data_IF_002112483417
#
_entry.id   IF_002112483417
#
_cell.length_a   1.000
_cell.length_b   1.000
_cell.length_c   1.000
_cell.angle_alpha   90.00
_cell.angle_beta   90.00
_cell.angle_gamma   90.00
#
_symmetry.space_group_name_H-M   'P 1'
#
loop_
_entity.id
_entity.type
_entity.pdbx_description
1 polymer ?
#
# COMPACT_ATOMS: atom_id res chain seq x y z
N UNK A 1 21.83 47.03 -10.71
CA UNK A 1 20.56 46.26 -11.90
C UNK A 1 20.62 44.79 -11.92
N UNK A 2 19.14 43.56 -11.53
CA UNK A 2 19.39 42.36 -12.00
C UNK A 2 20.77 41.23 -12.31
N UNK A 3 20.38 40.34 -11.70
CA UNK A 3 19.49 39.49 -12.29
C UNK A 3 19.93 37.70 -11.51
N UNK A 4 18.83 37.19 -11.03
CA UNK A 4 19.00 35.25 -10.80
C UNK A 4 19.59 34.75 -9.89
N UNK A 5 19.71 33.61 -9.30
CA UNK A 5 18.43 32.56 -9.51
C UNK A 5 17.80 31.65 -8.29
N UNK A 6 16.71 31.82 -8.39
CA UNK A 6 16.02 30.61 -7.20
C UNK A 6 16.40 29.29 -7.64
N UNK A 7 16.70 28.82 -5.62
CA UNK A 7 16.96 26.85 -5.88
C UNK A 7 15.83 26.84 -5.01
N UNK A 8 14.39 26.69 -5.12
CA UNK A 8 14.10 26.29 -4.15
C UNK A 8 14.24 24.77 -3.70
N UNK A 9 14.63 24.31 -2.82
CA UNK A 9 14.59 23.10 -2.72
C UNK A 9 13.83 22.68 -1.20
N UNK A 10 12.84 23.11 -1.70
CA UNK A 10 11.88 22.81 -1.27
C UNK A 10 11.77 20.69 -0.88
N UNK A 11 12.39 20.16 0.84
CA UNK A 11 12.27 19.23 0.75
C UNK A 11 10.72 18.74 0.71
N UNK A 12 10.43 17.35 -0.59
CA UNK A 12 9.24 16.86 -0.58
C UNK A 12 8.86 16.26 0.60
N UNK A 13 7.99 17.18 0.89
CA UNK A 13 6.54 17.08 2.64
C UNK A 13 7.13 15.24 2.70
N UNK A 14 7.88 15.07 3.64
CA UNK A 14 7.82 13.47 4.22
C UNK A 14 6.98 13.03 4.84
N UNK A 15 5.76 12.51 4.03
CA UNK A 15 4.97 11.95 4.62
C UNK A 15 5.66 10.55 5.02
N UNK A 16 6.10 10.32 6.10
CA UNK A 16 6.95 9.48 6.90
C UNK A 16 5.40 9.34 7.97
N UNK A 17 4.33 8.46 7.16
CA UNK A 17 3.27 8.11 8.32
C UNK A 17 3.39 7.61 9.56
N UNK A 18 3.66 7.89 10.50
CA UNK A 18 4.27 6.94 11.65
C UNK A 18 3.59 5.90 11.48
N UNK A 19 2.89 5.01 11.52
CA UNK A 19 2.18 3.88 11.63
C UNK A 19 3.19 2.72 10.64
N UNK A 20 4.27 3.01 10.19
CA UNK A 20 4.85 1.50 9.59
C UNK A 20 4.44 1.23 7.85
N UNK A 21 3.26 2.09 7.60
CA UNK A 21 3.12 1.90 6.61
C UNK A 21 3.66 2.52 5.32
N UNK A 22 4.51 1.83 4.19
CA UNK A 22 5.29 2.29 3.07
C UNK A 22 4.97 2.62 1.83
N UNK A 23 4.67 3.85 1.18
CA UNK A 23 4.13 4.27 0.06
C UNK A 23 5.20 4.58 -0.95
N UNK A 24 5.28 3.97 -1.86
CA UNK A 24 6.13 4.14 -2.92
C UNK A 24 5.47 4.37 -4.12
N UNK A 25 5.82 6.01 -4.69
CA UNK A 25 5.27 6.46 -5.89
C UNK A 25 6.55 6.19 -6.51
N UNK A 26 6.83 7.10 -7.90
CA UNK A 26 7.83 6.82 -8.92
C UNK A 26 7.94 5.14 -9.65
N UNK A 27 6.99 4.00 -9.46
CA UNK A 27 7.76 2.79 -9.15
C UNK A 27 7.72 3.09 -10.91
N UNK A 28 9.23 2.65 -11.83
CA UNK A 28 9.37 1.75 -12.96
C UNK A 28 8.18 0.82 -13.25
N UNK A 29 8.46 0.42 -14.77
CA UNK A 29 7.70 -0.53 -15.31
C UNK A 29 8.88 -2.16 -14.96
N UNK A 30 9.69 -1.95 -15.05
CA UNK A 30 10.79 -3.03 -14.47
C UNK A 30 10.98 -3.35 -12.76
N UNK A 31 10.40 -2.21 -12.21
CA UNK A 31 10.68 -2.55 -10.77
C UNK A 31 9.02 -3.47 -10.30
N UNK A 32 8.26 -2.93 -11.23
CA UNK A 32 6.95 -3.74 -11.39
C UNK A 32 7.05 -5.28 -11.69
N UNK A 33 7.90 -4.92 -12.40
CA UNK A 33 7.79 -6.96 -13.02
C UNK A 33 8.85 -7.46 -12.16
N UNK A 34 10.38 -7.00 -11.87
CA UNK A 34 10.74 -8.06 -10.27
C UNK A 34 10.44 -8.31 -9.54
N UNK A 35 9.09 -6.95 -9.07
CA UNK A 35 8.34 -7.55 -7.90
C UNK A 35 7.25 -8.75 -7.74
N UNK A 36 7.03 -9.13 -9.96
CA UNK A 36 6.35 -10.04 -10.38
C UNK A 36 4.52 -10.11 -10.16
N UNK A 37 4.26 -8.56 -9.80
CA UNK A 37 2.75 -7.98 -9.90
C UNK A 37 1.59 -8.41 -10.01
N UNK A 38 2.23 -8.91 -10.99
CA UNK A 38 1.34 -9.67 -12.71
C UNK A 38 1.36 -11.25 -12.03
N UNK A 39 1.70 -11.36 -11.14
CA UNK A 39 1.78 -12.83 -10.83
C UNK A 39 0.57 -12.62 -9.76
N UNK A 40 0.74 -11.78 -8.54
CA UNK A 40 0.10 -11.77 -7.48
C UNK A 40 -1.76 -11.56 -8.01
N UNK A 41 -2.85 -12.01 -6.96
CA UNK A 41 -4.29 -12.43 -7.46
C UNK A 41 -4.48 -10.58 -7.46
N UNK A 42 -5.43 -10.52 -8.26
CA UNK A 42 -5.90 -9.13 -8.51
C UNK A 42 -7.38 -9.61 -7.14
N UNK A 43 -7.51 -8.20 -6.25
CA UNK A 43 -8.68 -7.46 -5.57
C UNK A 43 -9.30 -6.66 -6.31
N UNK A 44 -10.87 -6.35 -6.19
CA UNK A 44 -11.63 -5.21 -6.71
C UNK A 44 -12.22 -4.69 -5.35
N UNK A 45 -12.93 -4.00 -5.02
CA UNK A 45 -13.80 -3.62 -3.99
C UNK A 45 -14.67 -2.31 -4.27
N UNK A 46 -15.65 -2.51 -3.91
CA UNK A 46 -16.65 -1.21 -4.28
C UNK A 46 -16.73 -0.50 -2.74
N UNK A 47 -16.80 1.28 -3.69
CA UNK A 47 -16.65 2.07 -2.55
C UNK A 47 -17.05 2.00 -1.25
N UNK A 48 -16.70 2.10 -0.34
CA UNK A 48 -17.11 1.71 1.02
C UNK A 48 -16.29 1.52 2.36
N UNK A 49 -16.96 1.44 3.72
CA UNK A 49 -15.51 1.65 4.84
C UNK A 49 -15.53 -0.24 5.32
N UNK A 50 -14.45 -0.35 5.44
CA UNK A 50 -14.03 -1.38 5.30
C UNK A 50 -12.95 -1.82 6.57
N UNK A 51 -13.05 -3.07 7.61
CA UNK A 51 -12.39 -2.88 8.91
C UNK A 51 -11.19 -4.12 8.51
N UNK A 52 -9.70 -3.75 8.10
CA UNK A 52 -9.10 -4.98 7.68
C UNK A 52 -8.19 -5.07 8.84
N UNK A 53 -8.00 -6.51 9.22
CA UNK A 53 -6.64 -6.54 10.08
C UNK A 53 -5.60 -7.24 9.53
N UNK A 54 -4.83 -7.01 9.67
CA UNK A 54 -3.10 -7.58 8.60
C UNK A 54 -2.26 -8.31 9.56
N UNK A 55 -2.84 -9.67 9.61
CA UNK A 55 -1.92 -10.81 10.22
C UNK A 55 -0.55 -11.23 9.74
N UNK A 56 -0.61 -10.80 8.68
CA UNK A 56 1.15 -10.84 7.85
C UNK A 56 1.36 -9.40 7.01
N UNK A 57 2.81 -9.16 6.82
CA UNK A 57 2.83 -8.16 6.06
C UNK A 57 1.83 -8.26 4.77
N UNK A 58 1.69 -7.34 4.17
CA UNK A 58 0.54 -7.10 2.93
C UNK A 58 1.33 -6.04 2.25
N UNK A 59 1.98 -6.55 0.93
CA UNK A 59 2.40 -5.38 -0.04
C UNK A 59 1.20 -5.28 -1.28
N UNK A 60 0.73 -4.49 -0.99
CA UNK A 60 -0.34 -4.25 -2.55
C UNK A 60 -0.25 -3.00 -3.45
N UNK A 61 -0.46 -2.98 -4.71
CA UNK A 61 -0.26 -2.27 -6.02
C UNK A 61 -1.57 -1.50 -6.21
N UNK A 62 -1.75 -0.24 -6.17
CA UNK A 62 -3.15 0.37 -6.69
C UNK A 62 -2.82 0.46 -8.20
N UNK A 63 -4.12 -0.14 -8.83
CA UNK A 63 -4.41 0.11 -10.35
C UNK A 63 -4.76 1.15 -10.52
N UNK A 64 -6.15 1.20 -9.90
CA UNK A 64 -7.15 2.21 -9.97
C UNK A 64 -7.86 2.22 -8.58
N UNK A 65 -8.52 3.54 -8.72
CA UNK A 65 -9.22 4.40 -7.65
C UNK A 65 -8.38 4.35 -6.23
N UNK A 66 -9.39 5.12 -5.32
CA UNK A 66 -9.04 5.67 -4.28
C UNK A 66 -9.41 5.39 -2.84
N UNK A 67 -8.24 5.02 -2.30
CA UNK A 67 -8.29 4.53 -0.73
C UNK A 67 -7.76 5.40 0.20
N UNK A 68 -8.40 5.81 1.63
CA UNK A 68 -7.63 6.16 2.67
C UNK A 68 -7.53 5.48 3.88
N UNK A 69 -6.62 4.99 4.41
CA UNK A 69 -6.28 3.90 5.56
C UNK A 69 -5.98 5.22 6.79
N UNK A 70 -7.10 4.35 7.88
CA UNK A 70 -6.94 5.08 9.03
C UNK A 70 -6.99 4.02 10.01
N UNK A 71 -5.57 3.89 10.68
CA UNK A 71 -5.32 2.98 12.16
C UNK A 71 -6.04 3.66 12.79
N UNK A 72 -6.25 2.64 13.49
CA UNK A 72 -6.52 2.48 14.82
C UNK A 72 -5.89 3.15 15.85
N UNK A 73 -7.29 4.38 16.75
CA UNK A 73 -6.36 5.10 17.46
C UNK A 73 -5.30 6.09 17.16
N UNK A 74 -5.52 6.33 15.61
CA UNK A 74 -4.85 7.44 15.55
C UNK A 74 -5.39 8.61 14.73
N UNK A 75 -5.24 9.98 15.16
CA UNK A 75 -6.05 10.72 14.18
C UNK A 75 -5.73 10.92 12.60
N UNK A 76 -3.96 10.72 12.08
CA UNK A 76 -4.23 10.92 11.17
C UNK A 76 -4.23 9.60 10.09
N UNK A 77 -4.03 9.92 9.27
CA UNK A 77 -4.61 8.99 7.81
C UNK A 77 -3.80 8.81 6.77
N UNK A 78 -3.79 8.01 5.77
CA UNK A 78 -3.00 7.73 4.53
C UNK A 78 -3.75 7.86 2.85
N UNK A 79 -3.86 8.72 2.46
CA UNK A 79 -4.06 8.34 1.09
C UNK A 79 -3.06 7.81 -0.01
N UNK A 80 -3.78 7.05 -0.62
CA UNK A 80 -2.75 6.40 -2.04
C UNK A 80 -4.01 6.15 -3.43
N UNK A 81 -3.24 6.05 -4.22
CA UNK A 81 -4.07 6.23 -5.26
C UNK A 81 -3.81 4.85 -6.16
N UNK A 82 -4.13 4.84 -7.84
CA UNK A 82 -3.47 4.31 -8.65
C UNK A 82 -2.06 4.35 -9.22
N UNK A 83 -1.10 3.37 -8.97
CA UNK A 83 0.27 3.76 -9.63
C UNK A 83 1.02 3.57 -7.87
N UNK A 84 0.48 4.10 -6.99
CA UNK A 84 1.35 3.43 -5.54
C UNK A 84 1.39 2.27 -5.16
N UNK A 85 2.55 1.62 -4.48
CA UNK A 85 2.73 0.63 -4.08
C UNK A 85 2.57 0.85 -2.21
N UNK A 86 1.71 -0.16 -1.65
CA UNK A 86 1.58 0.40 -0.66
C UNK A 86 1.53 -1.22 0.14
N UNK A 87 3.12 -1.18 1.48
CA UNK A 87 3.55 -2.11 2.13
C UNK A 87 2.67 -1.65 3.64
N UNK A 88 2.13 -2.86 4.09
CA UNK A 88 1.70 -2.55 5.30
C UNK A 88 1.88 -3.93 6.38
N UNK A 89 2.85 -2.91 7.51
CA UNK A 89 3.03 -4.40 8.32
C UNK A 89 2.10 -5.17 8.96
N UNK A 90 2.91 -6.32 9.23
CA UNK A 90 2.00 -7.32 10.14
C UNK A 90 1.30 -6.98 11.53
N UNK A 91 0.41 -7.11 11.88
CA UNK A 91 -0.45 -6.73 13.07
C UNK A 91 -0.72 -5.40 12.64
N UNK A 92 -0.78 -4.53 12.16
CA UNK A 92 -1.50 -3.57 11.62
C UNK A 92 -3.14 -3.85 11.52
N UNK A 93 -4.00 -2.54 12.36
CA UNK A 93 -5.22 -2.44 12.38
C UNK A 93 -5.60 -1.23 11.71
N UNK A 94 -6.52 -1.23 10.61
CA UNK A 94 -6.77 -0.21 9.88
C UNK A 94 -8.53 -0.34 9.27
N UNK A 95 -8.85 1.00 9.59
CA UNK A 95 -10.25 1.34 8.32
C UNK A 95 -10.04 1.55 7.04
N UNK A 96 -10.33 1.44 5.59
CA UNK A 96 -10.29 1.31 4.54
C UNK A 96 -11.49 2.10 4.36
N UNK A 97 -10.79 3.64 3.81
CA UNK A 97 -12.24 4.41 3.36
C UNK A 97 -12.10 4.10 1.81
N UNK A 98 -12.70 3.25 0.75
CA UNK A 98 -12.53 3.65 -0.36
C UNK A 98 -14.22 4.46 -1.43
N UNK A 99 -13.36 5.47 -1.36
CA UNK A 99 -14.40 6.76 -2.46
C UNK A 99 -14.70 6.44 -3.28
N UNK A 100 -13.66 5.58 -4.28
CA UNK A 100 -14.00 4.88 -5.64
C UNK A 100 -13.29 3.17 -5.87
N UNK A 101 -14.36 2.78 -6.44
CA UNK A 101 -13.95 1.51 -6.85
C UNK A 101 -12.84 0.98 -7.32
N UNK A 102 -11.77 0.26 -6.37
CA UNK A 102 -10.56 -0.45 -5.99
C UNK A 102 -10.22 -1.37 -6.51
N UNK A 103 -8.79 -1.39 -7.72
CA UNK A 103 -8.27 -2.72 -8.38
C UNK A 103 -7.09 -2.55 -8.15
N UNK A 104 -6.62 -3.29 -7.03
CA UNK A 104 -5.22 -3.58 -6.93
C UNK A 104 -4.58 -5.32 -6.95
N UNK A 105 -3.44 -5.25 -7.08
CA UNK A 105 -2.63 -6.67 -7.05
C UNK A 105 -2.58 -6.84 -5.10
N UNK A 106 -2.50 -8.20 -4.32
CA UNK A 106 -2.12 -7.95 -3.10
C UNK A 106 -1.51 -9.10 -3.00
N UNK A 107 0.03 -9.06 -2.14
CA UNK A 107 0.44 -10.39 -1.85
C UNK A 107 0.48 -10.55 -0.40
N UNK A 108 0.44 -11.45 0.35
CA UNK A 108 1.11 -11.39 1.79
C UNK A 108 2.29 -12.45 1.90
N UNK A 109 2.88 -12.07 2.55
CA UNK A 109 4.16 -12.40 3.07
C UNK A 109 3.63 -14.01 3.71
N UNK A 110 4.34 -15.02 2.89
CA UNK A 110 3.91 -16.40 3.51
C UNK A 110 4.64 -17.15 4.15
N UNK A 111 5.17 -16.22 5.25
CA UNK A 111 6.24 -16.88 6.36
C UNK A 111 5.42 -17.36 7.67
N UNK A 112 3.92 -17.87 7.49
CA UNK A 112 3.31 -18.29 8.38
C UNK A 112 2.77 -19.30 7.63
N UNK A 113 3.24 -20.53 7.12
CA UNK A 113 2.35 -22.15 7.10
C UNK A 113 3.58 -22.85 7.72
N UNK A 114 3.56 -22.88 9.25
CA UNK A 114 3.61 -24.03 10.01
C UNK A 114 2.00 -24.64 10.31
N UNK A 115 1.62 -24.90 9.10
CA UNK A 115 0.83 -26.20 9.37
C UNK A 115 0.93 -27.36 8.43
N UNK A 116 1.75 -27.65 8.54
CA UNK A 116 2.17 -29.67 8.31
C UNK A 116 0.55 -29.85 6.84
N UNK A 117 1.40 -29.71 5.63
CA UNK A 117 1.03 -30.31 4.66
C UNK A 117 1.55 -31.99 4.90
N UNK A 118 0.88 -32.54 5.76
CA UNK A 118 0.43 -34.15 5.69
C UNK A 118 0.25 -34.41 4.29
N UNK A 119 1.68 -34.71 3.42
CA UNK A 119 0.96 -35.51 2.16
C UNK A 119 1.11 -36.98 2.94
N UNK A 120 0.46 -37.32 1.82
CA UNK A 120 -0.03 -39.00 1.15
C UNK A 120 -1.32 -39.28 1.46
N UNK A 121 -2.57 -39.58 1.13
CA UNK A 121 -2.60 -40.66 -0.13
C UNK A 121 -3.56 -40.68 -0.89
#
# INVERSE_FOLDING_TARGET
MATTSSSSSTPPADSSSNFGIVIESNLSVSRLSELGIKSWPKWGCPPGKYTLKFDAEETCYLLRGKVKVIPKGSSEFVEFGAGDLVIIPKGLSCTWDVSVAVDKYYKFDSSCIETSSTSSS
#
